data_IF_339351613396
#
_entry.id   IF_339351613396
#
_cell.length_a   1.000
_cell.length_b   1.000
_cell.length_c   1.000
_cell.angle_alpha   90.00
_cell.angle_beta   90.00
_cell.angle_gamma   90.00
#
_symmetry.space_group_name_H-M   'P 1'
#
loop_
_entity.id
_entity.type
_entity.pdbx_description
1 polymer ?
#
# COMPACT_ATOMS: atom_id res chain seq x y z
N UNK A 1 -6.89 4.27 -16.62
CA UNK A 1 -6.36 4.24 -14.87
C UNK A 1 -7.59 4.55 -14.05
N UNK A 2 -8.31 4.42 -12.97
CA UNK A 2 -9.14 5.13 -12.42
C UNK A 2 -8.91 5.43 -10.75
N UNK A 3 -8.31 6.25 -10.38
CA UNK A 3 -7.98 6.38 -8.97
C UNK A 3 -9.16 6.83 -8.06
N UNK A 4 -9.21 6.18 -7.23
CA UNK A 4 -10.50 6.92 -6.03
C UNK A 4 -9.65 6.76 -4.84
N UNK A 5 -9.61 8.52 -3.63
CA UNK A 5 -9.26 8.85 -2.37
C UNK A 5 -10.41 9.34 -2.08
N UNK A 6 -10.59 8.08 -1.03
CA UNK A 6 -11.05 8.47 0.14
C UNK A 6 -10.28 8.93 1.32
N UNK A 7 -10.75 10.07 1.64
CA UNK A 7 -9.75 11.29 2.54
C UNK A 7 -10.34 11.46 3.59
N UNK A 8 -10.31 11.33 4.94
CA UNK A 8 -10.31 11.84 5.84
C UNK A 8 -9.99 13.22 6.11
N UNK A 9 -11.34 13.67 6.45
CA UNK A 9 -11.37 15.12 6.57
C UNK A 9 -11.03 15.28 8.14
N UNK A 10 -11.09 14.45 9.18
CA UNK A 10 -11.07 14.68 10.41
C UNK A 10 -9.49 15.22 10.62
N UNK A 11 -9.17 14.19 9.83
CA UNK A 11 -7.23 14.16 10.32
C UNK A 11 -5.94 15.03 9.28
N UNK A 12 -6.07 16.12 10.00
CA UNK A 12 -5.13 17.24 9.43
C UNK A 12 -5.16 16.72 7.15
N UNK A 13 -6.80 17.35 7.24
CA UNK A 13 -6.72 17.44 5.26
C UNK A 13 -6.04 18.62 4.78
N UNK A 14 -5.29 19.50 5.55
CA UNK A 14 -4.52 20.47 4.39
C UNK A 14 -3.22 19.53 4.03
N UNK A 15 -2.79 18.20 5.11
CA UNK A 15 -1.65 17.63 4.67
C UNK A 15 -2.60 16.38 3.85
N UNK A 16 -3.85 15.99 3.99
CA UNK A 16 -4.03 14.78 3.48
C UNK A 16 -3.98 15.26 1.32
N UNK A 17 -4.93 16.41 1.68
CA UNK A 17 -5.26 17.32 0.15
C UNK A 17 -4.17 17.79 -0.56
N UNK A 18 -2.41 17.51 -0.30
CA UNK A 18 -1.26 17.44 -0.92
C UNK A 18 -1.15 17.27 -2.16
N UNK A 19 -1.41 17.74 -3.56
CA UNK A 19 -1.32 16.73 -4.42
C UNK A 19 -2.72 16.98 -5.48
N UNK A 20 -3.39 17.27 -4.80
CA UNK A 20 -5.26 17.21 -5.46
C UNK A 20 -5.01 17.75 -6.83
N UNK A 21 -3.94 18.74 -7.12
CA UNK A 21 -4.27 20.03 -8.27
C UNK A 21 -3.84 18.85 -9.40
N UNK A 22 -2.59 18.19 -9.34
CA UNK A 22 -2.23 17.07 -9.87
C UNK A 22 -3.42 16.09 -10.37
N UNK A 23 -4.24 16.10 -9.96
CA UNK A 23 -5.41 14.78 -10.61
C UNK A 23 -5.59 15.38 -11.87
N UNK A 24 -6.47 14.55 -12.55
CA UNK A 24 -6.98 14.26 -13.06
C UNK A 24 -8.46 14.31 -13.95
N UNK A 25 -9.22 14.44 -14.46
CA UNK A 25 -10.92 14.49 -14.40
C UNK A 25 -11.27 12.82 -14.55
N UNK A 26 -10.35 11.92 -14.31
CA UNK A 26 -10.48 10.67 -14.34
C UNK A 26 -10.63 10.41 -13.13
N UNK A 27 -9.80 11.19 -12.47
CA UNK A 27 -9.32 10.67 -10.97
C UNK A 27 -10.91 11.22 -10.05
N UNK A 28 -11.22 10.74 -9.12
CA UNK A 28 -12.24 10.78 -7.80
C UNK A 28 -11.78 11.13 -6.54
N UNK A 29 -11.96 12.04 -5.83
CA UNK A 29 -11.95 12.62 -4.60
C UNK A 29 -12.81 12.13 -3.57
N UNK A 30 -13.11 11.59 -2.64
CA UNK A 30 -14.26 11.38 -1.72
C UNK A 30 -13.76 11.61 -0.33
N UNK A 31 -14.40 13.21 -0.11
CA UNK A 31 -13.61 13.92 0.90
C UNK A 31 -14.78 13.55 2.43
N UNK A 32 -14.83 12.92 3.27
CA UNK A 32 -15.65 12.50 4.42
C UNK A 32 -15.25 13.80 5.57
N UNK A 33 -16.06 14.13 6.23
CA UNK A 33 -16.30 15.17 7.44
C UNK A 33 -17.70 14.94 8.33
N UNK A 34 -17.14 15.85 9.25
CA UNK A 34 -18.25 15.30 10.51
C UNK A 34 -19.39 16.09 9.94
N UNK A 35 -20.84 15.34 10.48
CA UNK A 35 -22.05 15.96 10.81
C UNK A 35 -21.91 16.98 10.92
N UNK A 36 -22.96 18.02 10.33
CA UNK A 36 -23.24 19.31 10.87
C UNK A 36 -22.37 20.05 10.49
N UNK A 37 -21.32 20.11 10.02
CA UNK A 37 -20.19 21.05 9.84
C UNK A 37 -20.39 21.16 8.26
N UNK A 38 -20.28 22.66 7.91
CA UNK A 38 -20.03 22.85 6.74
C UNK A 38 -18.58 22.53 6.10
N UNK A 39 -18.68 22.05 4.76
CA UNK A 39 -17.65 21.92 3.95
C UNK A 39 -16.29 22.88 3.64
N UNK A 40 -16.72 24.47 3.65
CA UNK A 40 -16.15 25.37 3.03
C UNK A 40 -14.94 25.73 2.94
N UNK A 41 -14.34 25.30 4.47
CA UNK A 41 -12.78 25.28 4.39
C UNK A 41 -12.06 24.28 3.87
N UNK A 42 -12.89 23.29 3.57
CA UNK A 42 -12.43 22.23 2.39
C UNK A 42 -12.73 22.22 1.27
N UNK A 43 -13.45 23.02 0.62
CA UNK A 43 -13.92 23.41 -0.56
C UNK A 43 -12.95 24.53 -1.19
N UNK A 44 -12.13 25.18 -0.57
CA UNK A 44 -11.05 26.40 -0.73
C UNK A 44 -9.88 25.53 -0.53
N UNK A 45 -9.41 24.29 -0.17
CA UNK A 45 -8.30 23.76 -0.46
C UNK A 45 -8.28 22.63 -1.86
N UNK A 46 -9.59 21.91 -2.36
CA UNK A 46 -9.93 21.47 -3.36
C UNK A 46 -10.07 22.24 -4.51
N UNK A 47 -9.77 24.26 -4.13
CA UNK A 47 -9.62 24.95 -5.18
C UNK A 47 -8.97 24.78 -6.41
N UNK A 48 -9.10 24.82 -8.08
CA UNK A 48 -8.21 24.32 -8.82
C UNK A 48 -7.96 23.13 -8.93
N UNK A 49 -8.54 21.91 -8.49
CA UNK A 49 -8.64 20.67 -8.75
C UNK A 49 -9.52 20.05 -9.86
N UNK A 50 -8.71 19.68 -10.76
CA UNK A 50 -9.38 18.51 -11.69
C UNK A 50 -10.34 17.65 -11.50
N UNK A 51 -10.31 16.69 -11.08
CA UNK A 51 -10.61 15.66 -10.47
C UNK A 51 -12.45 15.93 -10.06
N UNK A 52 -13.30 15.07 -9.77
CA UNK A 52 -14.38 14.91 -9.72
C UNK A 52 -14.19 14.83 -7.90
N UNK A 53 -14.34 15.89 -7.58
CA UNK A 53 -14.15 16.04 -5.66
C UNK A 53 -16.08 15.99 -5.58
N UNK A 54 -15.96 15.12 -4.80
CA UNK A 54 -17.35 14.50 -3.67
C UNK A 54 -17.24 14.76 -2.20
N UNK A 55 -17.98 15.81 -1.52
CA UNK A 55 -18.20 16.27 -0.27
C UNK A 55 -19.26 15.20 0.48
N UNK A 56 -18.85 14.54 1.37
CA UNK A 56 -19.88 13.02 2.19
C UNK A 56 -19.74 13.39 3.76
N UNK A 57 -20.48 13.85 4.15
CA UNK A 57 -21.13 13.98 5.00
C UNK A 57 -21.19 12.93 6.04
N UNK A 58 -20.83 12.68 7.21
CA UNK A 58 -20.59 11.21 7.91
C UNK A 58 -22.38 11.79 8.17
N UNK A 59 -22.54 10.37 8.58
CA UNK A 59 -24.33 9.60 8.54
C UNK A 59 -24.49 9.79 9.87
N UNK A 60 -23.39 9.41 10.51
CA UNK A 60 -23.48 9.62 12.57
C UNK A 60 -22.79 10.48 13.19
N UNK A 61 -23.19 11.36 14.33
CA UNK A 61 -22.08 11.61 15.07
C UNK A 61 -21.25 10.60 15.70
N UNK A 62 -20.17 10.22 16.30
CA UNK A 62 -19.04 9.36 17.24
C UNK A 62 -18.35 9.79 16.91
N UNK A 63 -17.36 8.82 17.97
CA UNK A 63 -15.56 8.89 17.55
C UNK A 63 -15.62 7.65 16.42
N UNK A 64 -15.16 8.07 15.97
CA UNK A 64 -14.42 7.24 14.60
C UNK A 64 -16.00 6.96 13.53
N UNK A 65 -16.64 7.96 13.72
CA UNK A 65 -17.92 7.43 12.59
C UNK A 65 -17.26 7.51 11.35
N UNK A 66 -16.53 8.41 10.96
CA UNK A 66 -16.04 8.72 9.25
C UNK A 66 -15.22 7.75 9.40
N UNK A 67 -14.15 7.39 9.97
CA UNK A 67 -13.48 6.13 10.12
C UNK A 67 -13.81 4.65 9.61
N UNK A 68 -15.28 4.47 10.06
CA UNK A 68 -16.01 3.56 9.83
C UNK A 68 -16.66 3.48 8.14
N UNK A 69 -17.08 4.82 7.94
CA UNK A 69 -18.37 5.39 6.72
C UNK A 69 -16.88 5.21 5.67
N UNK A 70 -16.10 5.74 6.05
CA UNK A 70 -14.79 5.20 5.18
C UNK A 70 -14.46 4.06 4.27
N UNK A 71 -14.17 3.57 5.72
CA UNK A 71 -13.64 1.80 5.40
C UNK A 71 -14.97 0.94 4.74
N UNK A 72 -16.39 1.33 4.84
CA UNK A 72 -17.33 0.74 4.54
C UNK A 72 -17.50 1.06 3.25
N UNK A 73 -17.22 2.26 2.72
CA UNK A 73 -17.43 2.62 0.70
C UNK A 73 -16.27 2.32 0.48
N UNK A 74 -15.16 2.16 1.27
CA UNK A 74 -14.32 1.38 0.41
C UNK A 74 -14.29 -0.03 -0.35
N UNK A 75 -14.94 -0.95 1.16
CA UNK A 75 -15.62 -1.71 0.53
C UNK A 75 -16.84 -2.40 -0.43
N UNK A 76 -17.42 -1.11 -0.31
CA UNK A 76 -18.70 -1.00 -1.42
C UNK A 76 -18.15 -1.03 -2.75
N UNK A 77 -16.95 -0.14 -2.98
CA UNK A 77 -16.21 0.67 -4.24
C UNK A 77 -15.47 -0.91 -4.50
N UNK A 78 -14.79 -1.56 -3.57
CA UNK A 78 -14.41 -3.15 -3.69
C UNK A 78 -15.35 -3.79 -4.71
N UNK A 79 -16.68 -4.11 -3.79
CA UNK A 79 -17.36 -5.18 -4.47
C UNK A 79 -17.96 -4.64 -5.71
N UNK A 80 -17.76 -3.59 -6.21
CA UNK A 80 -18.26 -2.97 -7.20
C UNK A 80 -17.59 -3.19 -8.85
N UNK A 81 -16.13 -3.37 -8.23
CA UNK A 81 -15.08 -3.31 -9.54
C UNK A 81 -14.97 -2.06 -10.06
N UNK A 82 -15.66 -0.64 -9.19
CA UNK A 82 -15.62 0.59 -9.59
C UNK A 82 -14.21 1.31 -9.81
N UNK A 83 -12.96 1.11 -9.46
CA UNK A 83 -11.70 1.42 -9.54
C UNK A 83 -10.55 0.55 -9.87
N UNK A 84 -9.45 1.03 -10.51
CA UNK A 84 -8.00 0.27 -10.24
C UNK A 84 -7.39 0.48 -9.43
N UNK A 85 -7.41 1.64 -8.48
CA UNK A 85 -6.57 1.95 -7.93
C UNK A 85 -7.54 2.97 -6.70
N UNK A 86 -7.68 2.57 -5.46
CA UNK A 86 -8.27 2.87 -3.98
C UNK A 86 -7.26 3.49 -2.69
N UNK A 87 -7.38 4.27 -2.53
CA UNK A 87 -6.15 5.01 -1.76
C UNK A 87 -7.19 5.60 -0.18
N UNK A 88 -6.61 5.38 0.87
CA UNK A 88 -7.60 6.02 1.92
C UNK A 88 -6.24 6.89 2.54
N UNK A 89 -6.98 8.30 2.47
CA UNK A 89 -6.30 9.19 2.90
C UNK A 89 -5.98 9.65 4.09
N UNK A 90 -5.29 9.46 4.72
CA UNK A 90 -5.59 9.36 6.64
C UNK A 90 -3.67 9.41 7.11
N UNK A 91 -3.94 9.96 8.39
CA UNK A 91 -2.43 9.89 8.62
C UNK A 91 -2.81 9.01 9.95
N UNK A 92 -3.87 8.45 10.28
CA UNK A 92 -4.49 7.44 11.48
C UNK A 92 -4.46 6.02 10.83
N UNK A 93 -3.14 5.43 12.00
CA UNK A 93 -2.88 4.03 11.62
C UNK A 93 -4.65 3.33 11.99
N UNK A 94 -4.46 3.59 12.62
CA UNK A 94 -6.20 2.62 12.43
C UNK A 94 -6.49 1.91 11.80
N UNK A 95 -6.32 2.90 10.16
CA UNK A 95 -6.90 2.38 8.63
C UNK A 95 -5.98 0.96 8.71
N UNK A 96 -5.18 0.77 9.23
CA UNK A 96 -3.89 -0.02 8.27
C UNK A 96 -4.34 -1.59 7.94
N UNK A 97 -5.34 -2.06 9.12
CA UNK A 97 -5.38 -3.53 9.79
C UNK A 97 -6.90 -3.70 8.55
N UNK A 98 -7.44 -2.96 8.68
CA UNK A 98 -8.18 -2.59 7.08
C UNK A 98 -7.90 -2.74 5.96
N UNK A 99 -6.49 -1.94 5.62
CA UNK A 99 -5.96 -2.06 4.38
C UNK A 99 -5.38 -3.55 4.10
N UNK A 100 -4.96 -4.04 5.11
CA UNK A 100 -4.21 -5.28 5.05
C UNK A 100 -4.92 -6.17 4.72
N UNK A 101 -6.39 -6.43 5.37
CA UNK A 101 -7.01 -7.18 5.17
C UNK A 101 -7.86 -7.28 3.77
N UNK A 102 -7.64 -6.15 3.60
CA UNK A 102 -8.26 -6.04 1.66
C UNK A 102 -7.34 -6.65 0.66
N UNK A 103 -5.96 -6.16 0.89
CA UNK A 103 -4.90 -6.45 0.16
C UNK A 103 -5.10 -8.66 0.49
N UNK A 104 -4.84 -8.75 1.62
CA UNK A 104 -4.71 -10.16 1.80
C UNK A 104 -6.03 -11.25 1.56
N UNK A 105 -7.05 -10.83 1.28
CA UNK A 105 -7.92 -11.13 0.62
C UNK A 105 -8.89 -11.04 -0.33
N UNK A 106 -8.52 -10.05 -0.87
CA UNK A 106 -8.66 -9.43 -2.15
C UNK A 106 -8.13 -9.11 -3.34
N UNK A 107 -7.07 -9.63 -3.18
CA UNK A 107 -5.74 -9.15 -3.63
C UNK A 107 -6.05 -8.53 -5.33
N UNK A 108 -7.17 -9.45 -6.24
CA UNK A 108 -7.66 -9.59 -7.28
C UNK A 108 -8.53 -8.52 -7.65
N UNK A 109 -8.96 -7.35 -6.84
CA UNK A 109 -9.98 -6.70 -7.01
C UNK A 109 -9.71 -5.22 -7.35
N UNK A 110 -8.28 -5.29 -6.92
CA UNK A 110 -7.45 -3.73 -7.33
C UNK A 110 -6.35 -4.24 -7.69
N UNK A 111 -5.61 -3.14 -8.11
CA UNK A 111 -4.28 -2.99 -9.27
C UNK A 111 -3.68 -2.87 -7.34
N UNK A 112 -4.52 -2.09 -7.21
CA UNK A 112 -3.76 -1.13 -5.71
C UNK A 112 -4.15 -0.97 -4.58
N UNK A 113 -4.92 -1.10 -3.29
CA UNK A 113 -4.96 -0.78 -1.95
C UNK A 113 -4.23 0.04 -0.87
N UNK A 114 -4.42 1.24 -1.25
CA UNK A 114 -3.50 1.36 0.11
C UNK A 114 -3.88 2.41 1.14
N UNK A 115 -3.01 2.95 2.12
CA UNK A 115 -3.25 3.95 2.95
C UNK A 115 -1.90 4.94 2.46
N UNK A 116 -1.96 6.21 3.04
CA UNK A 116 -1.32 7.21 2.29
C UNK A 116 -1.41 8.49 3.15
N UNK A 117 -0.22 8.95 3.56
CA UNK A 117 -0.50 10.30 4.13
C UNK A 117 -0.91 11.48 3.42
N UNK A 118 -0.92 11.68 2.53
CA UNK A 118 -1.55 12.42 1.25
C UNK A 118 -1.47 11.88 0.03
N UNK A 119 -2.63 13.15 -1.31
CA UNK A 119 -2.84 12.38 -2.11
C UNK A 119 -1.44 12.48 -3.00
N UNK A 120 -0.35 13.40 -3.02
CA UNK A 120 0.93 13.33 -3.72
C UNK A 120 1.59 12.40 -3.15
N UNK A 121 1.55 11.30 -2.25
CA UNK A 121 2.12 9.62 -2.31
C UNK A 121 1.70 9.20 -2.69
N UNK A 122 0.21 9.11 -3.19
CA UNK A 122 0.10 8.25 -4.06
C UNK A 122 0.77 8.34 -5.63
N UNK A 123 1.16 9.84 -5.90
CA UNK A 123 0.99 9.98 -7.33
C UNK A 123 2.64 9.87 -7.55
N UNK A 124 3.42 9.70 -7.00
CA UNK A 124 5.03 9.77 -7.23
C UNK A 124 5.70 8.55 -8.24
N UNK A 125 4.46 7.32 -8.50
CA UNK A 125 4.87 6.66 -9.91
C UNK A 125 3.55 7.32 -10.84
N UNK A 126 2.90 7.55 -10.43
CA UNK A 126 1.55 7.85 -11.29
C UNK A 126 1.73 8.83 -13.00
N UNK A 127 2.82 9.81 -12.35
CA UNK A 127 3.34 10.47 -13.62
C UNK A 127 4.26 9.68 -14.48
N UNK A 128 4.91 8.60 -13.80
CA UNK A 128 5.91 7.35 -14.85
C UNK A 128 4.90 6.56 -15.48
N UNK A 129 3.87 6.09 -14.92
CA UNK A 129 2.84 5.24 -15.01
C UNK A 129 1.95 5.89 -16.60
N UNK A 130 1.77 7.20 -16.47
CA UNK A 130 0.73 7.85 -17.25
C UNK A 130 1.52 8.44 -18.27
N UNK A 131 3.12 7.68 -18.30
CA UNK A 131 3.86 8.54 -19.49
C UNK A 131 3.54 7.86 -20.64
N UNK A 132 2.73 8.13 -21.66
CA UNK A 132 2.64 7.44 -23.30
C UNK A 132 3.51 7.42 -24.08
N UNK A 133 4.80 8.70 -23.78
CA UNK A 133 5.60 8.49 -24.76
C UNK A 133 6.81 8.31 -23.97
N UNK A 134 8.12 7.96 -24.33
CA UNK A 134 9.26 8.11 -24.21
C UNK A 134 9.84 9.67 -23.73
N UNK A 135 9.42 10.46 -24.47
CA UNK A 135 9.48 11.68 -24.46
C UNK A 135 9.38 12.44 -22.52
N UNK A 136 7.50 12.03 -22.52
CA UNK A 136 7.00 11.94 -21.21
C UNK A 136 7.68 11.59 -20.35
N UNK A 137 7.84 10.23 -20.80
CA UNK A 137 8.31 9.05 -19.31
C UNK A 137 10.13 9.86 -18.71
N UNK A 138 10.77 10.42 -19.65
CA UNK A 138 12.04 11.05 -19.32
C UNK A 138 11.70 12.07 -18.70
N UNK A 139 10.75 13.18 -19.18
CA UNK A 139 10.61 14.40 -18.52
C UNK A 139 9.90 14.15 -17.15
N UNK A 140 8.57 13.08 -17.20
CA UNK A 140 8.30 12.64 -15.32
C UNK A 140 9.48 12.05 -15.05
N UNK A 141 10.32 11.19 -14.97
CA UNK A 141 11.69 10.95 -14.20
C UNK A 141 12.36 11.98 -13.94
N UNK A 142 12.58 13.18 -14.62
CA UNK A 142 13.61 14.24 -14.50
C UNK A 142 12.84 15.47 -13.23
N UNK A 143 11.34 15.39 -13.35
CA UNK A 143 10.68 15.93 -12.33
C UNK A 143 10.55 15.32 -10.90
N UNK A 144 10.73 13.82 -10.74
CA UNK A 144 10.76 13.34 -9.59
C UNK A 144 11.77 13.31 -9.11
N UNK A 145 13.00 12.80 -9.67
CA UNK A 145 14.34 12.56 -9.67
C UNK A 145 15.44 13.57 -9.59
N UNK A 146 15.22 14.56 -10.32
CA UNK A 146 15.86 16.20 -10.65
C UNK A 146 16.53 15.75 -11.95
N UNK A 147 17.16 16.71 -12.48
CA UNK A 147 17.12 16.71 -14.40
C UNK A 147 18.46 15.54 -14.32
N UNK A 148 19.32 15.86 -13.31
CA UNK A 148 20.75 14.88 -13.36
C UNK A 148 20.54 13.20 -12.74
N UNK A 149 19.65 13.04 -11.63
CA UNK A 149 19.13 11.41 -11.44
C UNK A 149 18.44 10.90 -12.56
N UNK A 150 17.38 11.46 -12.70
CA UNK A 150 16.22 11.64 -13.45
C UNK A 150 16.77 11.03 -15.39
N UNK A 151 17.77 11.99 -15.19
CA UNK A 151 17.71 11.66 -17.06
C UNK A 151 19.07 10.31 -16.93
N UNK A 152 19.92 9.93 -15.88
CA UNK A 152 20.60 8.97 -15.34
C UNK A 152 19.57 7.27 -15.48
N UNK A 153 18.56 7.52 -15.01
CA UNK A 153 17.61 6.55 -14.81
C UNK A 153 16.84 6.53 -15.54
N UNK A 154 16.41 7.55 -16.62
CA UNK A 154 15.76 6.98 -17.61
C UNK A 154 16.64 6.11 -18.92
N UNK A 155 18.28 7.00 -19.07
CA UNK A 155 19.33 6.22 -20.25
C UNK A 155 19.40 4.71 -19.33
N UNK A 156 19.42 4.33 -18.11
CA UNK A 156 19.60 3.08 -17.78
C UNK A 156 18.27 2.37 -18.43
N UNK A 157 17.24 2.64 -17.78
CA UNK A 157 15.88 2.15 -18.13
C UNK A 157 15.84 1.69 -20.15
N UNK A 158 16.10 2.82 -20.59
CA UNK A 158 16.91 2.67 -22.02
C UNK A 158 18.02 1.62 -22.57
N UNK A 159 18.53 1.58 -22.05
CA UNK A 159 19.86 0.86 -22.03
C UNK A 159 19.16 -0.71 -21.66
N UNK A 160 18.49 -1.26 -20.51
CA UNK A 160 17.39 -2.76 -20.26
C UNK A 160 16.80 -2.89 -21.58
N UNK A 161 16.00 -1.93 -21.92
CA UNK A 161 14.73 -2.28 -22.50
C UNK A 161 15.27 -2.44 -23.91
N UNK A 162 16.49 -2.33 -24.47
CA UNK A 162 17.06 -2.53 -25.67
C UNK A 162 17.59 -3.66 -25.82
N UNK A 163 18.28 -4.21 -24.76
CA UNK A 163 19.41 -5.48 -24.88
C UNK A 163 18.54 -6.62 -24.87
N UNK A 164 18.67 -7.50 -25.67
CA UNK A 164 18.55 -8.97 -26.19
C UNK A 164 18.32 -9.39 -25.02
N UNK A 165 16.91 -10.01 -24.45
CA UNK A 165 17.36 -10.86 -23.31
C UNK A 165 17.59 -11.95 -23.34
N UNK A 166 18.99 -12.15 -22.34
CA UNK A 166 19.71 -13.22 -22.21
C UNK A 166 19.00 -14.31 -21.94
N UNK A 167 18.53 -15.23 -22.46
CA UNK A 167 17.96 -16.30 -22.26
C UNK A 167 18.62 -17.35 -21.19
N UNK A 168 18.37 -17.10 -20.28
CA UNK A 168 19.16 -17.60 -18.91
C UNK A 168 19.08 -19.83 -19.33
N UNK A 169 20.01 -20.08 -20.15
CA UNK A 169 19.75 -21.47 -20.13
C UNK A 169 20.61 -22.03 -19.10
N UNK A 170 19.69 -22.42 -18.39
CA UNK A 170 19.85 -23.40 -17.07
C UNK A 170 20.79 -24.33 -17.52
N UNK A 171 22.25 -24.02 -17.48
CA UNK A 171 23.36 -25.43 -17.87
C UNK A 171 23.13 -25.99 -16.56
N UNK A 172 22.46 -27.09 -15.90
CA UNK A 172 22.52 -28.22 -15.70
C UNK A 172 23.77 -28.95 -15.53
N UNK A 173 25.05 -28.41 -14.91
CA UNK A 173 26.03 -28.26 -14.48
C UNK A 173 26.19 -29.55 -12.96
N UNK A 174 26.81 -30.52 -13.20
CA UNK A 174 26.79 -31.63 -12.45
C UNK A 174 27.00 -31.32 -11.16
N UNK A 175 26.12 -31.70 -9.81
CA UNK A 175 26.46 -31.43 -8.18
C UNK A 175 27.68 -31.87 -8.07
N UNK A 176 28.95 -31.83 -7.29
CA UNK A 176 29.63 -32.30 -6.55
C UNK A 176 29.52 -33.16 -5.18
N UNK A 177 29.40 -34.71 -5.29
CA UNK A 177 29.26 -35.02 -4.48
C UNK A 177 29.78 -34.47 -3.33
N UNK A 178 29.70 -34.69 -1.97
CA UNK A 178 29.84 -34.54 -0.81
C UNK A 178 30.92 -35.68 -0.35
N UNK A 179 31.73 -35.35 0.07
CA UNK A 179 32.60 -36.99 0.65
C UNK A 179 32.32 -36.80 2.19
N UNK A 180 31.62 -37.81 2.76
CA UNK A 180 30.94 -38.18 3.94
C UNK A 180 32.25 -38.83 4.50
N UNK A 181 32.89 -38.52 5.77
CA UNK A 181 34.24 -38.60 6.67
C UNK A 181 34.21 -39.65 7.32
N UNK A 182 34.98 -41.23 7.78
CA UNK A 182 34.40 -41.82 8.17
C UNK A 182 33.98 -41.97 10.13
N UNK A 183 32.86 -42.80 10.39
CA UNK A 183 32.72 -43.01 11.67
C UNK A 183 33.43 -43.45 12.57
N UNK A 184 33.93 -43.18 13.73
CA UNK A 184 34.84 -43.65 14.48
C UNK A 184 34.15 -44.09 15.81
N UNK A 185 34.01 -45.06 16.41
CA UNK A 185 33.46 -45.96 17.20
C UNK A 185 33.24 -45.30 18.60
N UNK A 186 32.67 -46.05 19.05
CA UNK A 186 31.58 -46.20 20.61
C UNK A 186 32.88 -46.40 21.79
N UNK A 187 32.76 -45.36 22.68
CA UNK A 187 33.27 -46.20 24.15
C UNK A 187 32.49 -45.03 24.97
N UNK A 188 32.15 -44.96 26.14
CA UNK A 188 31.37 -45.92 27.29
C UNK A 188 31.64 -45.22 28.47
N UNK A 189 30.61 -44.88 28.96
CA UNK A 189 30.26 -43.75 29.88
C UNK A 189 28.89 -43.80 31.03
N UNK A 190 28.96 -45.15 31.56
CA UNK A 190 27.28 -44.96 32.26
C UNK A 190 27.00 -44.06 33.32
N UNK A 191 25.59 -43.57 34.11
CA UNK A 191 25.13 -42.99 34.76
C UNK A 191 24.44 -41.83 34.97
N UNK A 192 23.54 -41.16 35.19
CA UNK A 192 22.37 -42.06 35.99
C UNK A 192 20.72 -41.18 35.69
N UNK A 193 19.90 -41.86 35.53
CA UNK A 193 18.63 -41.42 35.61
C UNK A 193 17.86 -41.65 36.96
N UNK A 194 17.05 -40.63 37.25
CA UNK A 194 16.22 -40.25 37.86
C UNK A 194 16.15 -38.80 38.63
N UNK A 195 14.41 -38.41 39.18
CA UNK A 195 13.36 -38.29 38.12
C UNK A 195 12.59 -36.75 38.52
N UNK A 196 11.49 -36.49 37.73
CA UNK A 196 10.52 -35.35 37.64
C UNK A 196 9.52 -35.53 39.37
N UNK A 197 9.07 -34.35 39.97
CA UNK A 197 8.13 -34.90 40.71
C UNK A 197 6.76 -34.47 39.86
N UNK A 198 5.28 -34.62 40.24
CA UNK A 198 4.46 -34.81 39.65
C UNK A 198 3.33 -33.40 40.18
N UNK A 199 2.44 -33.34 39.65
CA UNK A 199 1.12 -31.96 39.97
C UNK A 199 0.85 -32.49 41.47
N UNK A 200 0.38 -31.70 41.90
CA UNK A 200 -0.65 -31.21 42.94
C UNK A 200 -1.84 -30.66 42.94
N UNK A 201 -3.44 -31.12 42.08
CA UNK A 201 -4.45 -30.49 42.28
C UNK A 201 -5.16 -29.82 43.43
N UNK A 202 -6.02 -28.88 43.82
CA UNK A 202 -7.21 -28.76 43.73
C UNK A 202 -7.41 -26.64 44.23
N UNK A 203 -8.56 -26.22 44.07
CA UNK A 203 -10.18 -26.52 43.68
C UNK A 203 -10.19 -26.05 44.91
N UNK A 204 -11.49 -25.14 44.72
CA UNK A 204 -12.63 -24.41 45.29
C UNK A 204 -12.93 -22.36 45.18
N UNK A 205 -13.68 -21.95 44.41
CA UNK A 205 -14.79 -21.57 45.03
C UNK A 205 -14.95 -20.27 45.50
N UNK A 206 -16.06 -19.00 45.20
CA UNK A 206 -16.96 -19.39 44.73
C UNK A 206 -17.06 -17.91 44.29
#
# INVERSE_FOLDING_TARGET
MKMIFLVDGDNNIGTGLKGIEMLSEQDTVLIFYQKGLTPTKIQKLCTGAKADVQYIESVRDGKNSIDFQIITELGVLVGKQEADFAYVISQDKGYAASIDALRARYADAFQEVALRPSIEECLHLSFILKATSRQELKHALAKEYGGAQGGLLYSHLEQLFQAPEKSVTLTTGPVPKAAVRPRRGSRGGRRKKQPTPEKNTEVLSE
#
